data_IF_008596229899
#
_entry.id   IF_008596229899
#
_cell.length_a   1.000
_cell.length_b   1.000
_cell.length_c   1.000
_cell.angle_alpha   90.00
_cell.angle_beta   90.00
_cell.angle_gamma   90.00
#
_symmetry.space_group_name_H-M   'P 1'
#
loop_
_entity.id
_entity.type
_entity.pdbx_description
1 polymer ?
#
# COMPACT_ATOMS: atom_id res chain seq x y z
N UNK A 1 1.63 21.08 -2.41
CA UNK A 1 1.28 20.79 -0.98
C UNK A 1 2.43 20.24 -0.11
N UNK A 2 2.41 20.63 1.05
CA UNK A 2 3.38 20.27 2.25
C UNK A 2 2.81 19.23 2.88
N UNK A 3 2.57 17.62 2.64
CA UNK A 3 1.75 17.00 3.43
C UNK A 3 2.09 17.36 5.14
N UNK A 4 1.26 17.65 5.99
CA UNK A 4 1.91 17.38 7.69
C UNK A 4 2.58 16.42 8.15
N UNK A 5 4.12 16.64 8.36
CA UNK A 5 5.09 15.15 8.92
C UNK A 5 4.62 14.37 9.79
N UNK A 6 3.75 14.65 10.12
CA UNK A 6 3.11 13.26 11.35
C UNK A 6 1.91 12.51 10.03
N UNK A 7 1.00 13.13 9.62
CA UNK A 7 -0.14 12.36 8.85
C UNK A 7 -0.16 12.06 7.20
N UNK A 8 1.06 11.22 6.92
CA UNK A 8 0.95 10.33 5.79
C UNK A 8 0.67 8.65 5.37
N UNK A 9 -1.03 8.58 6.00
CA UNK A 9 -1.59 7.07 5.51
C UNK A 9 -1.13 6.33 4.67
N UNK A 10 -1.20 7.29 3.47
CA UNK A 10 -0.46 6.62 2.34
C UNK A 10 0.80 6.03 2.28
N UNK A 11 1.79 6.83 2.55
CA UNK A 11 3.11 5.76 2.89
C UNK A 11 3.12 4.98 3.48
N UNK A 12 2.36 5.11 5.00
CA UNK A 12 2.35 3.57 5.62
C UNK A 12 1.45 2.55 5.47
N UNK A 13 0.45 2.63 4.30
CA UNK A 13 -0.12 1.90 3.52
C UNK A 13 0.67 1.71 2.35
N UNK A 14 1.51 2.00 1.87
CA UNK A 14 2.61 1.88 1.18
C UNK A 14 4.04 0.66 1.36
N UNK A 15 4.30 1.26 2.26
CA UNK A 15 5.13 0.23 3.50
C UNK A 15 4.71 -1.06 3.58
N UNK A 16 3.35 -1.14 4.32
CA UNK A 16 2.43 -2.15 4.43
C UNK A 16 2.49 -3.11 3.35
N UNK A 17 1.99 -2.72 2.06
CA UNK A 17 2.05 -3.12 0.93
C UNK A 17 3.45 -4.07 0.81
N UNK A 18 4.48 -2.88 0.46
CA UNK A 18 5.72 -3.50 -0.13
C UNK A 18 6.47 -4.36 1.21
N UNK A 19 6.44 -4.27 2.15
CA UNK A 19 7.28 -5.02 3.17
C UNK A 19 7.04 -6.63 2.80
N UNK A 20 6.16 -7.44 2.59
CA UNK A 20 5.48 -8.49 2.36
C UNK A 20 5.91 -8.99 0.78
N UNK A 21 5.48 -8.14 -0.24
CA UNK A 21 6.06 -8.14 -1.41
C UNK A 21 7.40 -8.14 -1.67
N UNK A 22 8.50 -7.67 -0.89
CA UNK A 22 9.89 -7.70 -1.00
C UNK A 22 10.62 -8.78 -0.42
N UNK A 23 9.70 -9.24 0.37
CA UNK A 23 10.24 -10.91 0.85
C UNK A 23 9.99 -12.19 0.08
N UNK A 24 9.09 -11.77 -0.79
CA UNK A 24 8.97 -12.77 -2.25
C UNK A 24 9.61 -12.61 -3.43
N UNK A 25 10.94 -11.52 -3.03
CA UNK A 25 12.20 -11.26 -4.36
C UNK A 25 12.74 -11.55 -3.44
N UNK A 26 13.28 -12.24 -2.46
CA UNK A 26 14.65 -12.94 -1.70
C UNK A 26 14.46 -14.07 -2.05
N UNK A 27 15.54 -14.28 -1.89
CA UNK A 27 15.80 -16.56 -1.79
C UNK A 27 15.02 -16.82 -0.93
N UNK A 28 14.70 -17.51 -1.09
CA UNK A 28 12.85 -18.43 -0.09
C UNK A 28 14.24 -19.88 0.65
N UNK A 29 14.38 -19.65 2.19
CA UNK A 29 14.85 -20.94 2.64
C UNK A 29 14.31 -22.70 1.99
N UNK A 30 15.56 -23.57 1.86
CA UNK A 30 14.56 -24.39 1.55
C UNK A 30 13.73 -25.45 1.91
N UNK A 31 12.97 -25.33 2.76
CA UNK A 31 11.80 -25.72 3.41
C UNK A 31 10.53 -25.04 2.97
N UNK A 32 10.90 -23.85 2.40
CA UNK A 32 9.36 -23.60 1.43
C UNK A 32 9.38 -24.73 -0.04
N UNK A 33 10.29 -25.42 -0.21
CA UNK A 33 10.54 -25.62 -1.12
C UNK A 33 9.63 -27.01 -0.86
N UNK A 34 9.37 -27.87 0.15
CA UNK A 34 8.74 -29.31 0.41
C UNK A 34 7.15 -28.63 -0.04
N UNK A 35 6.57 -27.77 -0.42
CA UNK A 35 4.62 -27.14 -0.58
C UNK A 35 4.77 -26.44 -1.89
N UNK A 36 6.19 -25.69 -2.76
CA UNK A 36 6.47 -25.33 -3.09
C UNK A 36 5.35 -24.29 -4.24
N UNK A 37 4.42 -25.05 -4.07
CA UNK A 37 3.15 -24.77 -5.93
C UNK A 37 2.43 -23.65 -5.43
N UNK A 38 2.08 -23.39 -4.07
CA UNK A 38 1.19 -23.03 -4.10
C UNK A 38 1.43 -21.19 -3.82
N UNK A 39 1.13 -20.65 -4.59
CA UNK A 39 1.50 -18.94 -4.58
C UNK A 39 1.22 -18.28 -3.22
N UNK A 40 2.09 -17.13 -2.47
CA UNK A 40 1.66 -16.63 -0.88
C UNK A 40 1.01 -15.18 -1.32
N UNK A 41 0.64 -15.23 -2.71
CA UNK A 41 0.62 -13.89 -3.22
C UNK A 41 -1.04 -13.68 -2.17
N UNK A 42 -2.20 -14.90 -2.38
CA UNK A 42 -3.72 -14.86 -1.94
C UNK A 42 -3.54 -14.18 -0.72
N UNK A 43 -2.57 -14.90 0.51
CA UNK A 43 -1.95 -14.76 1.94
C UNK A 43 -1.80 -13.27 2.09
N UNK A 44 -0.72 -12.70 1.08
CA UNK A 44 -0.39 -11.28 1.07
C UNK A 44 -1.34 -10.44 1.55
N UNK A 45 -1.98 -10.65 0.06
CA UNK A 45 -3.50 -9.60 -0.08
C UNK A 45 -4.46 -9.56 1.39
N UNK A 46 -4.64 -10.46 1.29
CA UNK A 46 -5.22 -10.82 2.63
C UNK A 46 -4.99 -9.92 3.73
N UNK A 47 -3.37 -10.42 4.35
CA UNK A 47 -2.83 -9.90 5.32
C UNK A 47 -2.93 -8.23 5.29
N UNK A 48 -2.62 -7.78 3.83
CA UNK A 48 -2.48 -6.39 3.51
C UNK A 48 -3.64 -5.65 4.07
N UNK A 49 -4.99 -5.98 3.47
CA UNK A 49 -6.13 -6.01 3.89
C UNK A 49 -6.61 -5.66 5.02
N UNK A 50 -6.57 -6.58 5.73
CA UNK A 50 -6.88 -6.54 7.47
C UNK A 50 -6.02 -5.63 8.04
N UNK A 51 -4.51 -5.62 7.69
CA UNK A 51 -3.56 -4.37 8.72
C UNK A 51 -4.17 -3.22 8.00
N UNK A 52 -4.40 -2.96 6.75
CA UNK A 52 -4.39 -1.46 6.08
C UNK A 52 -6.07 -0.98 7.04
N UNK A 53 -7.09 -2.32 7.21
CA UNK A 53 -8.37 -1.90 7.73
C UNK A 53 -7.99 -1.27 9.40
N UNK A 54 -7.41 -1.63 10.33
CA UNK A 54 -6.61 -1.85 11.47
C UNK A 54 -6.01 -0.62 11.70
N UNK A 55 -5.40 -0.38 10.72
CA UNK A 55 -4.15 0.63 10.60
C UNK A 55 -4.98 2.34 10.40
N UNK A 56 -5.49 1.84 9.52
CA UNK A 56 -6.65 3.29 8.82
C UNK A 56 -7.70 3.59 9.88
N UNK A 57 -8.65 2.53 10.73
CA UNK A 57 -9.38 2.69 11.64
C UNK A 57 -8.61 3.64 12.94
N UNK A 58 -7.64 3.19 13.48
CA UNK A 58 -6.85 3.40 14.51
C UNK A 58 -6.46 5.02 14.36
N UNK A 59 -6.01 5.19 12.86
CA UNK A 59 -5.63 6.59 12.66
C UNK A 59 -6.37 7.70 12.59
N UNK A 60 -7.66 6.86 12.05
CA UNK A 60 -8.94 7.94 11.98
C UNK A 60 -9.33 8.38 13.37
N UNK A 61 -9.18 7.22 14.03
CA UNK A 61 -10.12 7.75 15.54
C UNK A 61 -9.14 8.40 16.25
N UNK A 62 -7.42 8.58 15.92
CA UNK A 62 -6.54 9.51 16.25
C UNK A 62 -6.73 10.68 15.97
N UNK A 63 -6.68 10.85 14.92
CA UNK A 63 -6.70 12.22 13.71
C UNK A 63 -7.98 13.28 14.18
N UNK A 64 -9.08 12.55 14.58
CA UNK A 64 -10.16 12.93 14.69
C UNK A 64 -10.06 13.65 16.19
N UNK A 65 -9.53 13.17 17.41
CA UNK A 65 -9.10 13.16 18.81
C UNK A 65 -8.43 14.27 18.59
N UNK A 66 -7.25 14.46 17.78
CA UNK A 66 -6.35 15.82 17.43
C UNK A 66 -6.83 16.82 16.94
N UNK A 67 -8.06 17.02 16.28
CA UNK A 67 -8.43 17.80 15.45
C UNK A 67 -7.69 18.00 14.10
N UNK A 68 -6.94 16.67 13.32
CA UNK A 68 -5.85 16.97 12.28
C UNK A 68 -6.83 16.37 11.15
N UNK A 69 -8.34 16.45 11.22
CA UNK A 69 -9.00 15.28 10.11
C UNK A 69 -9.04 16.72 8.74
N UNK A 70 -9.20 16.34 7.55
CA UNK A 70 -8.82 17.12 6.42
C UNK A 70 -10.30 17.72 6.25
N UNK A 71 -11.17 16.94 6.47
CA UNK A 71 -12.67 17.42 6.17
C UNK A 71 -13.91 16.26 6.02
N UNK A 72 -14.18 16.40 5.13
CA UNK A 72 -15.42 15.48 5.24
C UNK A 72 -14.39 13.80 4.59
N UNK A 73 -15.35 12.51 4.87
CA UNK A 73 -14.54 11.01 5.07
C UNK A 73 -14.68 11.07 3.52
N UNK A 74 -15.78 11.82 2.74
CA UNK A 74 -15.25 11.40 1.13
C UNK A 74 -13.69 12.83 0.55
N UNK A 75 -13.64 13.77 1.25
CA UNK A 75 -12.42 14.53 0.87
C UNK A 75 -11.43 14.17 1.01
N UNK A 76 -11.54 13.47 2.59
CA UNK A 76 -10.33 12.11 3.04
C UNK A 76 -9.72 11.02 2.09
N UNK A 77 -11.00 10.56 1.41
CA UNK A 77 -10.79 9.18 0.64
C UNK A 77 -10.15 10.15 -0.60
N UNK A 78 -10.64 10.57 -1.27
CA UNK A 78 -10.11 11.24 -2.29
C UNK A 78 -8.35 12.34 -2.13
N UNK A 79 -8.19 12.37 -1.59
CA UNK A 79 -6.53 12.40 -1.00
C UNK A 79 -5.81 11.53 -0.75
N UNK A 80 -6.47 10.74 0.36
CA UNK A 80 -5.69 9.19 0.33
C UNK A 80 -5.58 8.73 -0.85
N UNK A 81 -6.03 8.54 -1.63
CA UNK A 81 -6.48 7.93 -3.26
C UNK A 81 -5.13 8.73 -4.07
N UNK A 82 -5.09 10.08 -4.17
CA UNK A 82 -4.30 10.72 -4.78
C UNK A 82 -2.85 10.68 -4.10
N UNK A 83 -2.49 10.60 -2.64
CA UNK A 83 -0.97 10.54 -2.47
C UNK A 83 -0.47 8.63 -2.14
N UNK A 84 -1.62 8.12 -2.22
CA UNK A 84 -1.26 6.36 -2.74
C UNK A 84 -0.94 6.94 -4.06
N UNK A 85 -1.54 7.07 -5.30
CA UNK A 85 -0.99 6.93 -6.42
C UNK A 85 0.18 8.10 -6.82
N UNK A 86 0.63 9.34 -5.93
CA UNK A 86 1.72 9.96 -6.22
C UNK A 86 3.14 8.74 -5.90
N UNK A 87 2.82 8.26 -4.57
CA UNK A 87 3.62 7.34 -3.91
C UNK A 87 4.08 6.73 -5.19
N UNK A 88 2.72 5.46 -5.42
CA UNK A 88 3.44 4.84 -6.39
C UNK A 88 4.22 4.84 -7.26
N UNK A 89 3.69 6.22 -8.52
CA UNK A 89 4.58 6.82 -8.94
C UNK A 89 6.04 7.03 -8.60
N UNK A 90 6.27 7.75 -7.11
CA UNK A 90 7.68 7.59 -7.45
C UNK A 90 7.90 6.60 -7.04
N UNK A 91 7.65 5.73 -6.27
CA UNK A 91 8.24 4.24 -6.54
C UNK A 91 8.87 3.51 -7.44
N UNK A 92 8.05 3.73 -8.43
CA UNK A 92 8.43 3.20 -9.91
C UNK A 92 9.07 3.73 -10.61
N UNK A 93 9.23 5.10 -10.13
CA UNK A 93 10.82 5.82 -11.36
C UNK A 93 11.50 5.46 -10.19
N UNK A 94 11.56 5.26 -8.74
CA UNK A 94 12.47 4.97 -7.94
C UNK A 94 13.71 3.75 -8.23
N UNK A 95 12.51 2.75 -8.39
CA UNK A 95 12.76 1.40 -8.39
C UNK A 95 13.72 1.03 -9.67
N UNK A 96 12.76 1.27 -10.57
CA UNK A 96 13.81 1.68 -11.77
C UNK A 96 15.15 2.07 -11.96
N UNK A 97 15.40 3.23 -11.57
CA UNK A 97 16.87 3.80 -11.39
C UNK A 97 18.02 3.16 -10.12
N UNK A 98 16.84 2.20 -9.18
CA UNK A 98 18.21 1.55 -8.09
C UNK A 98 17.97 0.09 -8.05
N UNK A 99 16.67 -0.65 -8.30
CA UNK A 99 16.50 -1.82 -8.01
C UNK A 99 15.39 -2.15 -8.90
N UNK A 100 15.94 -2.51 -10.02
CA UNK A 100 15.02 -2.72 -11.27
C UNK A 100 14.12 -3.87 -11.08
N UNK A 101 14.65 -5.14 -10.22
CA UNK A 101 14.25 -6.09 -10.27
C UNK A 101 12.70 -6.03 -8.93
N UNK A 102 12.76 -4.76 -8.36
CA UNK A 102 11.61 -4.64 -6.95
C UNK A 102 10.71 -3.89 -8.16
N UNK A 103 10.84 -3.42 -8.97
CA UNK A 103 9.66 -2.37 -9.97
C UNK A 103 7.89 -3.56 -10.16
N UNK A 104 8.28 -4.41 -10.27
CA UNK A 104 7.29 -5.33 -10.40
C UNK A 104 6.02 -5.01 -9.32
N UNK A 105 6.45 -4.59 -7.60
CA UNK A 105 5.95 -4.21 -6.59
C UNK A 105 5.16 -3.42 -6.72
N UNK A 106 5.46 -2.09 -6.62
CA UNK A 106 4.79 -0.79 -7.11
C UNK A 106 3.79 -0.97 -8.63
N UNK A 107 4.32 -1.60 -9.67
CA UNK A 107 3.19 -1.69 -10.48
C UNK A 107 2.42 -2.60 -10.06
N UNK A 108 2.64 -3.50 -9.62
CA UNK A 108 1.07 -4.44 -9.43
C UNK A 108 -0.06 -3.35 -7.87
N UNK A 109 0.64 -2.54 -7.44
CA UNK A 109 -0.03 -1.64 -6.14
C UNK A 109 -1.07 -0.75 -7.19
N UNK A 110 -0.35 0.06 -8.64
CA UNK A 110 -1.28 0.57 -9.26
C UNK A 110 -2.06 0.18 -10.09
N UNK A 111 -2.00 -1.44 -10.03
CA UNK A 111 -3.44 -2.22 -11.24
C UNK A 111 -4.45 -2.26 -9.96
N UNK A 112 -4.17 -2.47 -8.78
CA UNK A 112 -4.91 -2.41 -7.76
C UNK A 112 -5.69 -1.77 -7.34
N UNK A 113 -4.67 -0.12 -7.37
CA UNK A 113 -5.50 0.80 -6.88
C UNK A 113 -6.69 1.17 -7.96
N UNK A 114 -6.57 1.07 -9.66
CA UNK A 114 -7.09 1.62 -10.67
C UNK A 114 -8.34 0.37 -10.91
N UNK A 115 -8.14 -0.73 -10.15
CA UNK A 115 -8.72 -1.66 -10.25
C UNK A 115 -9.95 -1.51 -9.44
N UNK A 116 -9.99 -1.24 -8.26
CA UNK A 116 -10.47 -0.93 -6.97
C UNK A 116 -11.74 0.62 -7.89
N UNK A 117 -10.70 1.71 -8.35
CA UNK A 117 -11.46 2.19 -8.54
C UNK A 117 -12.19 2.21 -9.75
N UNK A 118 -12.01 1.41 -10.67
CA UNK A 118 -13.43 1.97 -11.52
C UNK A 118 -14.46 0.70 -11.05
N UNK A 119 -14.45 0.17 -10.04
CA UNK A 119 -15.43 -0.76 -9.40
C UNK A 119 -16.11 0.30 -8.85
N UNK A 120 -15.81 1.77 -8.37
CA UNK A 120 -16.75 2.44 -7.44
C UNK A 120 -17.40 3.43 -8.26
N UNK A 121 -16.88 3.51 -9.54
CA UNK A 121 -17.27 4.18 -10.38
C UNK A 121 -18.87 3.82 -11.27
N UNK A 122 -19.02 2.12 -10.92
CA UNK A 122 -20.21 1.54 -11.97
C UNK A 122 -20.87 1.66 -10.52
#
# INVERSE_FOLDING_TARGET
>A
MKPSPIMNPAGMLRSLYYAPYATLLRPQPRWHAEGAGASLEPWIRFWYSWVSVAFLKSYLRIAERASLWPGTQSEFHVLLDAHLLEKVVYEIGYELNNRPHCVRIPIRGVLEIVAVNSSKAM
#
